data_IF_559745657414
#
_entry.id   IF_559745657414
#
_cell.length_a   1.000
_cell.length_b   1.000
_cell.length_c   1.000
_cell.angle_alpha   90.00
_cell.angle_beta   90.00
_cell.angle_gamma   90.00
#
_symmetry.space_group_name_H-M   'P 1'
#
loop_
_entity.id
_entity.type
_entity.pdbx_description
1 polymer ?
#
# COMPACT_ATOMS: atom_id res chain seq x y z
N UNK A 1 -33.07 0.85 4.68
CA UNK A 1 -31.65 0.56 4.60
C UNK A 1 -30.80 -0.25 5.71
N UNK A 2 -30.15 -1.09 5.85
CA UNK A 2 -29.86 -1.80 6.82
C UNK A 2 -28.62 -0.54 7.15
N UNK A 3 -28.46 -0.62 8.55
CA UNK A 3 -27.66 0.27 8.93
C UNK A 3 -27.09 -1.29 9.81
N UNK A 4 -25.38 -1.18 9.30
CA UNK A 4 -24.32 -1.86 9.68
C UNK A 4 -23.93 -1.40 10.88
N UNK A 5 -24.63 -1.92 12.60
CA UNK A 5 -24.14 -1.03 13.78
C UNK A 5 -22.39 -1.44 13.96
N UNK A 6 -21.76 -2.46 12.79
CA UNK A 6 -20.19 -2.56 13.48
C UNK A 6 -19.52 -2.04 12.38
N UNK A 7 -19.93 -1.10 11.41
CA UNK A 7 -18.87 -0.41 10.60
C UNK A 7 -17.96 0.81 11.51
N UNK A 8 -19.15 1.74 11.44
CA UNK A 8 -18.61 2.78 12.56
C UNK A 8 -17.74 2.29 13.39
N UNK A 9 -17.99 0.95 14.14
CA UNK A 9 -16.97 0.65 15.48
C UNK A 9 -16.00 0.53 15.16
N UNK A 10 -15.84 -0.17 13.60
CA UNK A 10 -14.70 -0.42 13.05
C UNK A 10 -13.78 0.42 12.79
N UNK A 11 -14.29 1.47 11.92
CA UNK A 11 -13.33 2.62 11.25
C UNK A 11 -12.81 3.28 13.04
N UNK A 12 -13.54 3.92 14.00
CA UNK A 12 -13.17 4.13 15.41
C UNK A 12 -12.56 3.47 16.00
N UNK A 13 -12.32 2.61 15.72
CA UNK A 13 -11.01 1.06 16.54
C UNK A 13 -9.60 1.02 15.30
N UNK A 14 -9.85 1.52 14.07
CA UNK A 14 -8.94 1.46 12.97
C UNK A 14 -7.82 3.00 13.32
N UNK A 15 -9.06 3.96 13.69
CA UNK A 15 -8.24 5.42 13.96
C UNK A 15 -7.80 5.47 15.25
N UNK A 16 -8.33 4.99 15.88
CA UNK A 16 -7.95 5.10 17.64
C UNK A 16 -6.13 5.11 17.90
N UNK A 17 -5.63 3.89 17.09
CA UNK A 17 -4.33 4.19 17.24
C UNK A 17 -3.39 5.33 15.97
N UNK A 18 -3.83 6.04 15.28
CA UNK A 18 -3.44 7.29 14.50
C UNK A 18 -3.38 8.41 15.24
N UNK A 19 -3.83 8.24 16.95
CA UNK A 19 -3.92 9.36 17.30
C UNK A 19 -4.79 10.90 16.89
N UNK A 20 -6.09 10.36 16.40
CA UNK A 20 -7.23 11.46 16.18
C UNK A 20 -7.52 11.04 17.20
N UNK A 21 -8.65 12.56 17.66
CA UNK A 21 -9.37 12.55 18.44
C UNK A 21 -10.82 12.79 17.73
N UNK A 22 -11.14 11.69 18.04
CA UNK A 22 -12.57 10.84 17.62
C UNK A 22 -13.66 11.74 18.23
N UNK A 23 -13.23 12.35 19.32
CA UNK A 23 -14.93 13.05 20.14
C UNK A 23 -15.10 14.03 19.40
N UNK A 24 -14.34 14.71 18.97
CA UNK A 24 -15.07 16.07 18.23
C UNK A 24 -15.40 15.89 16.69
N UNK A 25 -15.32 15.15 16.25
CA UNK A 25 -15.54 13.93 14.94
C UNK A 25 -17.20 13.66 14.87
N UNK A 26 -18.13 14.03 13.95
CA UNK A 26 -19.28 13.25 13.45
C UNK A 26 -19.28 12.05 13.15
N UNK A 27 -20.36 11.18 13.11
CA UNK A 27 -20.39 9.65 12.59
C UNK A 27 -19.69 9.79 11.02
N UNK A 28 -20.20 10.63 10.47
CA UNK A 28 -19.74 10.78 8.98
C UNK A 28 -18.58 11.38 8.73
N UNK A 29 -17.44 12.16 9.44
CA UNK A 29 -16.49 11.99 9.43
C UNK A 29 -15.53 10.80 10.06
N UNK A 30 -16.15 10.41 10.72
CA UNK A 30 -15.35 9.30 10.90
C UNK A 30 -15.57 8.05 9.99
N UNK A 31 -16.58 7.90 9.42
CA UNK A 31 -17.12 7.15 8.09
C UNK A 31 -15.97 7.67 7.11
N UNK A 32 -15.50 8.51 6.91
CA UNK A 32 -14.99 9.06 5.77
C UNK A 32 -13.60 9.09 5.87
N UNK A 33 -13.00 9.29 7.27
CA UNK A 33 -11.41 9.21 8.18
C UNK A 33 -11.72 7.12 7.45
N UNK A 34 -12.35 6.87 7.66
CA UNK A 34 -12.15 5.34 8.12
C UNK A 34 -12.25 4.31 6.85
N UNK A 35 -12.79 5.26 5.32
CA UNK A 35 -13.10 4.45 3.88
C UNK A 35 -11.79 4.98 3.29
N UNK A 36 -10.59 5.72 3.74
CA UNK A 36 -9.57 6.57 3.27
C UNK A 36 -8.63 6.07 4.17
N UNK A 37 -8.70 4.82 5.23
CA UNK A 37 -7.52 4.85 6.19
C UNK A 37 -6.51 4.79 6.00
N UNK A 38 -5.88 4.41 4.55
CA UNK A 38 -4.74 4.19 4.27
C UNK A 38 -3.89 5.60 3.69
N UNK A 39 -4.64 6.86 3.42
CA UNK A 39 -4.45 7.86 2.98
C UNK A 39 -4.54 9.11 4.28
N UNK A 40 -4.94 8.49 5.12
CA UNK A 40 -5.06 9.02 6.73
C UNK A 40 -3.53 8.64 7.60
N UNK A 41 -3.68 7.39 7.05
CA UNK A 41 -1.77 6.53 7.91
C UNK A 41 -1.00 7.23 7.06
N UNK A 42 -0.93 7.93 5.74
CA UNK A 42 -0.44 8.67 5.13
C UNK A 42 0.08 10.33 5.48
N UNK A 43 -0.55 11.09 6.36
CA UNK A 43 -0.73 12.19 6.72
C UNK A 43 -1.91 13.15 5.64
N UNK A 44 -2.52 12.42 5.32
CA UNK A 44 -3.18 13.29 4.18
C UNK A 44 -4.63 13.42 5.17
N UNK A 45 -4.73 15.29 4.32
CA UNK A 45 -5.76 15.37 5.40
C UNK A 45 -7.25 15.26 4.24
N UNK A 46 -7.75 13.86 5.07
CA UNK A 46 -8.65 13.15 3.95
C UNK A 46 -10.06 14.33 4.01
N UNK A 47 -10.72 14.90 5.23
CA UNK A 47 -12.32 15.63 5.26
C UNK A 47 -11.67 16.78 4.45
N UNK A 48 -10.69 17.15 4.24
CA UNK A 48 -10.60 18.61 2.89
C UNK A 48 -10.70 17.93 1.44
N UNK A 49 -11.03 16.51 1.33
CA UNK A 49 -10.85 15.99 0.05
C UNK A 49 -12.50 15.86 -0.40
N UNK A 50 -12.65 16.37 -1.75
CA UNK A 50 -13.84 14.96 -2.49
C UNK A 50 -13.63 14.04 -2.64
N UNK A 51 -14.91 13.42 -2.85
CA UNK A 51 -15.10 11.99 -2.77
C UNK A 51 -14.43 11.70 -3.96
N UNK A 52 -14.65 12.59 -5.54
CA UNK A 52 -13.44 11.80 -6.51
C UNK A 52 -11.78 12.18 -6.23
N UNK A 53 -11.51 12.81 -5.36
CA UNK A 53 -10.52 13.00 -4.79
C UNK A 53 -9.60 11.81 -4.16
N UNK A 54 -10.35 11.56 -3.08
CA UNK A 54 -9.88 10.60 -2.19
C UNK A 54 -10.26 9.43 -2.93
N UNK A 55 -11.23 8.85 -3.63
CA UNK A 55 -11.37 7.92 -4.67
C UNK A 55 -9.88 7.71 -5.99
N UNK A 56 -9.67 9.25 -6.21
CA UNK A 56 -8.22 8.84 -7.58
C UNK A 56 -6.75 8.69 -6.60
N UNK A 57 -6.56 9.28 -5.19
CA UNK A 57 -5.46 8.52 -4.40
C UNK A 57 -5.39 7.47 -3.87
N UNK A 58 -6.81 6.92 -3.15
CA UNK A 58 -7.10 6.08 -3.19
C UNK A 58 -6.33 4.72 -4.53
N UNK A 59 -7.26 4.57 -5.43
CA UNK A 59 -6.89 3.97 -6.79
C UNK A 59 -5.14 4.39 -6.96
N UNK A 60 -4.42 5.18 -6.85
CA UNK A 60 -3.09 5.71 -6.78
C UNK A 60 -2.18 5.55 -5.88
N UNK A 61 -2.80 4.93 -4.44
CA UNK A 61 -1.91 4.76 -3.19
C UNK A 61 -0.28 4.92 -3.68
N UNK A 62 0.05 3.76 -4.04
CA UNK A 62 1.35 3.05 -4.20
C UNK A 62 1.96 4.52 -5.21
N UNK A 63 1.61 5.39 -5.53
CA UNK A 63 1.84 6.69 -6.22
C UNK A 63 2.27 7.34 -5.10
N UNK A 64 0.80 7.87 -4.04
CA UNK A 64 1.33 8.52 -3.14
C UNK A 64 2.32 7.96 -2.27
N UNK A 65 2.54 6.62 -1.75
CA UNK A 65 3.13 6.70 -1.02
C UNK A 65 4.78 6.65 -1.50
N UNK A 66 4.79 6.88 -2.74
CA UNK A 66 6.24 7.49 -3.15
C UNK A 66 6.19 8.95 -3.41
N UNK A 67 5.58 9.67 -3.21
CA UNK A 67 5.47 11.03 -2.93
C UNK A 67 4.97 12.28 -4.04
N UNK A 68 4.41 11.15 -5.10
CA UNK A 68 4.37 11.73 -6.45
C UNK A 68 2.39 12.48 -6.57
N UNK A 69 2.29 13.65 -6.34
CA UNK A 69 1.03 14.31 -7.08
C UNK A 69 -0.16 14.14 -7.81
N UNK A 70 -0.27 13.47 -7.43
CA UNK A 70 -1.47 12.41 -8.11
C UNK A 70 -2.73 13.06 -8.64
N UNK A 71 -3.07 14.52 -7.84
CA UNK A 71 -4.12 15.18 -8.28
C UNK A 71 -4.01 16.02 -9.08
N UNK A 72 -2.50 16.20 -9.52
CA UNK A 72 -2.15 16.77 -10.90
C UNK A 72 -2.23 15.89 -11.83
N UNK A 73 -1.92 14.96 -11.80
CA UNK A 73 -2.32 13.79 -12.92
C UNK A 73 -3.12 13.30 -13.32
N UNK A 74 -3.07 13.47 -14.98
CA UNK A 74 -4.44 12.75 -15.89
C UNK A 74 -4.09 11.27 -15.23
N UNK A 75 -5.83 10.93 -16.28
CA UNK A 75 -5.77 9.30 -15.61
C UNK A 75 -4.55 8.51 -16.54
N UNK A 76 -4.47 9.32 -17.61
CA UNK A 76 -3.29 8.39 -18.32
C UNK A 76 -1.94 7.86 -18.02
N UNK A 77 -1.26 9.59 -17.44
CA UNK A 77 -0.28 9.49 -16.82
C UNK A 77 -0.10 8.72 -15.30
N UNK A 78 -0.99 8.87 -14.76
CA UNK A 78 -0.98 8.26 -13.17
C UNK A 78 -1.28 6.68 -13.61
N UNK A 79 -2.29 6.12 -14.86
CA UNK A 79 -1.66 4.62 -14.94
C UNK A 79 -0.30 4.31 -15.88
N UNK A 80 0.29 5.03 -16.29
CA UNK A 80 1.54 4.44 -17.31
C UNK A 80 2.72 5.00 -15.73
N UNK A 81 2.55 5.33 -14.98
CA UNK A 81 3.32 5.48 -13.62
C UNK A 81 3.04 3.85 -13.35
N UNK A 82 1.70 3.79 -12.88
CA UNK A 82 1.47 2.59 -12.07
C UNK A 82 2.15 1.25 -12.97
N UNK A 83 1.81 1.54 -14.40
CA UNK A 83 2.17 0.04 -14.87
C UNK A 83 3.84 0.16 -15.05
N UNK A 84 4.51 0.93 -15.13
CA UNK A 84 5.92 1.21 -15.06
C UNK A 84 6.33 0.72 -13.44
N UNK A 85 6.11 1.12 -12.69
CA UNK A 85 6.11 0.73 -11.15
C UNK A 85 6.26 -0.71 -11.51
N UNK A 86 4.92 -1.86 -11.37
CA UNK A 86 4.32 -3.14 -12.22
C UNK A 86 5.45 -3.39 -12.57
N UNK A 87 5.97 -3.17 -13.33
CA UNK A 87 7.37 -3.87 -14.40
C UNK A 87 8.52 -4.36 -13.60
N UNK A 88 9.15 -2.49 -12.82
CA UNK A 88 9.85 -2.51 -12.27
C UNK A 88 10.40 -3.71 -11.49
N UNK A 89 8.99 -3.78 -10.44
CA UNK A 89 8.37 -5.03 -8.99
C UNK A 89 8.96 -6.25 -9.71
N UNK A 90 8.45 -6.58 -10.60
CA UNK A 90 8.56 -8.12 -11.38
C UNK A 90 9.95 -8.27 -12.13
N UNK A 91 10.56 -7.26 -12.58
CA UNK A 91 12.07 -7.37 -12.45
C UNK A 91 12.55 -7.54 -11.57
N UNK A 92 12.73 -6.84 -10.41
CA UNK A 92 13.25 -7.13 -9.36
C UNK A 92 13.19 -8.63 -8.52
N UNK A 93 11.69 -8.86 -8.90
CA UNK A 93 11.53 -10.44 -8.51
C UNK A 93 11.59 -11.77 -8.64
N UNK A 94 12.43 -11.51 -10.17
CA UNK A 94 13.47 -12.29 -10.67
C UNK A 94 14.44 -12.22 -10.88
N UNK A 95 15.08 -11.10 -10.54
CA UNK A 95 16.97 -10.92 -10.42
C UNK A 95 17.06 -11.95 -8.43
N UNK A 96 15.92 -11.56 -7.78
CA UNK A 96 15.81 -12.09 -6.37
C UNK A 96 15.37 -13.88 -6.84
N UNK A 97 14.50 -14.30 -7.35
CA UNK A 97 14.68 -15.63 -7.46
C UNK A 97 16.20 -16.18 -8.20
N UNK A 98 16.36 -15.53 -9.51
CA UNK A 98 17.37 -16.05 -10.14
C UNK A 98 19.11 -15.94 -8.98
N UNK A 99 19.23 -15.14 -7.99
CA UNK A 99 19.87 -15.17 -7.09
C UNK A 99 19.89 -15.79 -6.14
N UNK A 100 18.60 -16.17 -5.13
CA UNK A 100 18.70 -17.70 -4.79
C UNK A 100 18.59 -18.85 -4.99
N UNK A 101 18.55 -19.38 -6.40
CA UNK A 101 18.32 -19.95 -7.49
C UNK A 101 20.29 -20.03 -7.17
N UNK A 102 20.92 -19.54 -7.64
CA UNK A 102 22.61 -19.28 -8.22
C UNK A 102 23.06 -20.04 -6.86
N UNK A 103 22.28 -19.10 -5.21
CA UNK A 103 23.49 -19.54 -3.85
C UNK A 103 22.78 -20.75 -3.64
N UNK A 104 21.51 -21.65 -3.99
CA UNK A 104 21.58 -22.87 -3.51
C UNK A 104 22.27 -23.81 -4.32
N UNK A 105 22.46 -23.77 -5.61
CA UNK A 105 23.02 -24.08 -6.38
C UNK A 105 24.88 -24.29 -5.76
N UNK A 106 25.39 -22.98 -5.49
CA UNK A 106 26.67 -22.99 -5.04
C UNK A 106 27.01 -24.19 -3.48
N UNK A 107 26.18 -23.46 -2.90
CA UNK A 107 26.11 -24.17 -1.88
C UNK A 107 26.23 -25.92 -1.64
N UNK A 108 25.46 -26.38 -2.46
CA UNK A 108 25.48 -27.97 -3.03
C UNK A 108 26.20 -28.03 -3.50
N UNK A 109 27.40 -27.66 -4.85
CA UNK A 109 28.44 -27.89 -5.25
C UNK A 109 29.56 -28.19 -3.73
N UNK A 110 29.35 -27.06 -3.01
CA UNK A 110 30.73 -26.54 -2.14
C UNK A 110 30.71 -28.11 -1.11
N UNK A 111 29.12 -28.44 -0.65
CA UNK A 111 28.82 -29.83 0.34
C UNK A 111 29.50 -31.16 -0.84
N UNK A 112 29.44 -30.87 -2.18
CA UNK A 112 29.52 -32.00 -3.25
C UNK A 112 31.53 -32.25 -2.69
N UNK A 113 31.48 -31.00 -2.77
CA UNK A 113 33.52 -31.04 -2.96
C UNK A 113 33.91 -31.40 -1.50
N UNK A 114 33.69 -30.96 -0.68
CA UNK A 114 34.00 -31.62 0.86
C UNK A 114 33.82 -32.98 0.91
N UNK A 115 33.16 -33.97 0.35
CA UNK A 115 32.81 -35.77 0.57
C UNK A 115 33.80 -36.53 -0.13
N UNK A 116 35.68 -36.21 0.36
CA UNK A 116 36.43 -36.70 0.02
C UNK A 116 36.18 -37.90 0.64
N UNK A 117 35.99 -38.85 -0.68
CA UNK A 117 36.01 -40.51 -0.49
C UNK A 117 37.41 -40.95 -0.06
N UNK A 118 37.27 -41.22 1.49
CA UNK A 118 38.34 -42.20 2.03
C UNK A 118 38.17 -43.60 2.21
#
# INVERSE_FOLDING_TARGET
MPFFPNLLDTYKKQLAPLGIDLSELDDDEIAQLGKNIELVKLGIEVLELTDPESKKLRDNIELVKLGIEVLELTDPESKQLRDNIDLIRRDIDVLECTTKELNACRENSENFSGMRIG
#
